data_IF_974551934154
#
_entry.id   IF_974551934154
#
_cell.length_a   1.000
_cell.length_b   1.000
_cell.length_c   1.000
_cell.angle_alpha   90.00
_cell.angle_beta   90.00
_cell.angle_gamma   90.00
#
_symmetry.space_group_name_H-M   'P 1'
#
loop_
_entity.id
_entity.type
_entity.pdbx_description
1 polymer ?
#
# COMPACT_ATOMS: atom_id res chain seq x y z
N UNK A 1 15.81 -12.16 0.45
CA UNK A 1 15.06 -11.03 0.32
C UNK A 1 14.19 -11.04 0.95
N UNK A 2 13.75 -9.82 1.51
CA UNK A 2 12.29 -8.96 2.44
C UNK A 2 11.35 -9.85 1.53
N UNK A 3 10.47 -10.72 2.18
CA UNK A 3 9.28 -11.36 1.86
C UNK A 3 8.16 -9.81 2.31
N UNK A 4 8.39 -8.95 2.44
CA UNK A 4 7.71 -7.84 3.20
C UNK A 4 8.13 -6.27 3.08
N UNK A 5 7.43 -5.67 2.31
CA UNK A 5 7.77 -3.93 1.83
C UNK A 5 6.72 -3.04 2.87
N UNK A 6 6.87 -2.35 3.27
CA UNK A 6 6.40 -1.18 4.16
C UNK A 6 6.53 0.00 3.07
N UNK A 7 4.73 0.60 2.78
CA UNK A 7 4.84 1.80 1.85
C UNK A 7 3.86 2.60 2.25
N UNK A 8 4.08 3.88 1.94
CA UNK A 8 3.86 4.75 2.85
C UNK A 8 3.40 6.03 1.61
N UNK A 9 2.40 6.84 1.93
CA UNK A 9 2.19 7.82 0.76
C UNK A 9 1.84 9.38 1.98
N UNK A 10 2.38 10.50 2.01
CA UNK A 10 2.19 11.12 2.59
C UNK A 10 1.08 11.74 2.25
N UNK A 11 0.15 12.07 3.54
CA UNK A 11 -1.24 12.88 3.13
C UNK A 11 -2.38 12.24 2.34
N UNK A 12 -2.16 10.92 1.86
CA UNK A 12 -3.05 9.91 1.34
C UNK A 12 -4.34 10.04 1.95
N UNK A 13 -5.46 10.37 1.50
CA UNK A 13 -6.81 9.50 2.31
C UNK A 13 -7.17 8.62 2.68
N UNK A 14 -7.46 8.09 3.72
CA UNK A 14 -7.96 6.62 4.02
C UNK A 14 -8.95 6.31 2.58
N UNK A 15 -9.57 6.23 2.45
CA UNK A 15 -10.58 5.57 0.37
C UNK A 15 -9.16 5.19 0.05
N UNK A 16 -8.24 6.15 -0.62
CA UNK A 16 -7.06 5.74 -1.09
C UNK A 16 -6.35 4.08 -0.72
N UNK A 17 -5.84 4.69 0.79
CA UNK A 17 -4.76 3.75 1.15
C UNK A 17 -6.25 2.08 0.99
N UNK A 18 -7.08 2.12 1.29
CA UNK A 18 -8.26 0.94 1.09
C UNK A 18 -7.98 0.52 -0.33
N UNK A 19 -8.21 1.78 -1.63
CA UNK A 19 -8.27 1.34 -2.90
C UNK A 19 -6.95 0.49 -3.29
N UNK A 20 -5.50 0.72 -2.72
CA UNK A 20 -4.62 0.72 -3.06
C UNK A 20 -4.31 -0.88 -2.30
N UNK A 21 -4.83 -1.26 -1.08
CA UNK A 21 -5.14 -2.38 -0.49
C UNK A 21 -5.53 -2.90 -1.27
N UNK A 22 -6.75 -2.96 -1.98
CA UNK A 22 -8.20 -3.80 -2.98
C UNK A 22 -7.11 -4.01 -4.65
N UNK A 23 -6.63 -3.42 -4.94
CA UNK A 23 -5.55 -3.56 -6.06
C UNK A 23 -4.53 -4.60 -5.68
N UNK A 24 -3.98 -4.06 -4.75
CA UNK A 24 -2.45 -5.23 -4.61
C UNK A 24 -3.40 -6.59 -4.44
N UNK A 25 -4.25 -6.81 -3.40
CA UNK A 25 -4.97 -8.08 -3.13
C UNK A 25 -5.07 -8.87 -3.91
N UNK A 26 -5.43 -8.18 -5.78
CA UNK A 26 -5.91 -9.06 -6.58
C UNK A 26 -4.53 -9.32 -7.12
N UNK A 27 -3.27 -9.62 -7.06
CA UNK A 27 -2.06 -9.82 -7.74
C UNK A 27 -1.91 -11.22 -6.96
N UNK A 28 -1.73 -11.89 -7.53
CA UNK A 28 -1.32 -13.17 -6.89
C UNK A 28 0.14 -13.67 -6.63
N UNK A 29 -0.07 -13.94 -5.61
CA UNK A 29 0.70 -14.34 -4.09
C UNK A 29 1.54 -12.60 -3.37
N UNK A 30 0.21 -11.93 -3.53
CA UNK A 30 0.48 -11.05 -2.78
C UNK A 30 -0.40 -10.72 -1.72
N UNK A 31 -0.11 -10.39 -0.17
CA UNK A 31 -1.04 -10.04 0.94
C UNK A 31 -0.79 -8.89 1.37
N UNK A 32 -1.69 -7.81 1.78
CA UNK A 32 -1.64 -6.51 2.32
C UNK A 32 -2.09 -6.49 3.45
N UNK A 33 -1.73 -5.85 4.11
CA UNK A 33 -2.16 -5.59 5.63
C UNK A 33 -2.27 -4.13 5.80
N UNK A 34 -3.25 -2.95 6.41
CA UNK A 34 -3.57 -1.85 6.50
C UNK A 34 -2.76 -1.14 8.17
N UNK A 35 -2.02 -1.01 8.49
CA UNK A 35 -1.72 -0.37 9.83
C UNK A 35 -2.18 0.82 10.27
N UNK A 36 -3.15 0.33 11.11
CA UNK A 36 -3.50 1.77 11.69
C UNK A 36 -2.67 2.65 12.23
N UNK A 37 -3.54 4.42 12.06
CA UNK A 37 -2.35 5.18 13.05
C UNK A 37 -2.71 5.44 14.16
N UNK A 38 -1.24 6.14 14.67
CA UNK A 38 -1.57 5.91 16.12
C UNK A 38 -0.94 7.19 16.65
N UNK A 39 -1.57 8.26 15.83
CA UNK A 39 -1.51 9.69 16.54
C UNK A 39 -2.24 10.14 17.90
N UNK A 40 -2.03 10.52 18.45
CA UNK A 40 -2.54 11.36 19.72
C UNK A 40 -3.25 12.81 19.49
N UNK A 41 -3.00 13.50 18.35
CA UNK A 41 -3.87 14.56 17.68
C UNK A 41 -4.76 14.01 16.20
N UNK A 42 -5.83 14.45 16.75
CA UNK A 42 -6.83 14.82 15.74
C UNK A 42 -6.68 15.52 15.05
N UNK A 43 -5.98 15.72 13.45
CA UNK A 43 -5.81 15.90 12.33
C UNK A 43 -7.09 15.25 11.35
N UNK A 44 -8.17 16.19 10.91
CA UNK A 44 -8.73 15.94 9.90
C UNK A 44 -8.26 15.26 8.41
N UNK A 45 -7.26 15.70 7.93
CA UNK A 45 -6.28 15.77 6.91
C UNK A 45 -5.56 14.48 7.43
N UNK A 46 -5.06 14.07 8.17
CA UNK A 46 -4.31 12.44 8.24
C UNK A 46 -5.11 11.24 8.37
N UNK A 47 -4.80 10.35 7.51
CA UNK A 47 -5.04 9.38 7.29
C UNK A 47 -5.23 8.55 8.84
N UNK A 48 -6.35 7.40 8.82
CA UNK A 48 -6.44 6.79 9.94
C UNK A 48 -5.54 5.50 9.68
N UNK A 49 -4.86 5.34 8.73
CA UNK A 49 -3.90 4.53 8.47
C UNK A 49 -2.76 5.15 8.12
N UNK A 50 -1.67 4.69 8.61
CA UNK A 50 -0.15 4.78 8.77
C UNK A 50 0.79 4.43 7.21
N UNK A 51 0.12 3.42 7.43
CA UNK A 51 1.03 2.28 6.16
C UNK A 51 0.52 1.60 5.79
N UNK A 52 1.04 0.88 4.59
CA UNK A 52 0.74 -0.68 3.91
C UNK A 52 1.62 -1.45 4.63
N UNK A 53 1.37 -2.80 4.37
CA UNK A 53 2.04 -4.18 4.22
C UNK A 53 2.11 -4.58 3.60
N UNK A 54 2.70 -4.66 2.50
CA UNK A 54 2.85 -5.85 1.36
C UNK A 54 3.43 -6.98 1.38
N UNK A 55 3.32 -8.45 1.40
CA UNK A 55 3.91 -9.59 1.63
C UNK A 55 3.89 -10.39 0.49
N UNK A 56 4.64 -11.11 -0.31
CA UNK A 56 5.41 -11.64 -1.17
C UNK A 56 5.17 -13.10 -0.40
N UNK A 57 4.88 -14.23 -0.93
CA UNK A 57 4.32 -15.36 -0.52
C UNK A 57 5.36 -16.33 -1.63
N UNK A 58 5.33 -17.19 -1.13
CA UNK A 58 5.92 -18.12 -2.70
C UNK A 58 5.55 -18.24 -3.90
N UNK A 59 4.44 -18.21 -3.71
CA UNK A 59 3.43 -18.12 -5.56
C UNK A 59 3.88 -16.78 -6.33
N UNK A 60 4.42 -15.93 -5.27
CA UNK A 60 5.10 -14.66 -6.10
C UNK A 60 6.12 -14.78 -6.86
N UNK A 61 5.65 -14.64 -8.69
CA UNK A 61 6.50 -14.15 -9.56
C UNK A 61 6.92 -12.89 -9.71
N UNK A 62 7.84 -12.58 -11.03
CA UNK A 62 8.75 -11.76 -11.40
C UNK A 62 7.19 -11.04 -11.49
N UNK A 63 6.31 -11.54 -12.59
CA UNK A 63 4.95 -10.93 -13.22
C UNK A 63 4.28 -9.81 -11.87
N UNK A 64 4.52 -11.40 -10.73
CA UNK A 64 3.73 -10.13 -9.62
C UNK A 64 4.31 -9.24 -8.98
N UNK A 65 5.05 -8.94 -9.39
CA UNK A 65 6.81 -8.01 -8.28
C UNK A 65 6.14 -6.84 -9.38
N UNK A 66 6.05 -7.02 -10.49
CA UNK A 66 6.17 -6.10 -11.55
C UNK A 66 4.66 -5.63 -11.85
N UNK A 67 3.60 -6.27 -11.48
CA UNK A 67 2.19 -5.51 -11.72
C UNK A 67 2.31 -4.68 -10.22
N UNK A 68 2.78 -4.98 -8.92
CA UNK A 68 2.50 -4.43 -7.71
C UNK A 68 3.70 -2.88 -8.00
N UNK A 69 4.50 -3.13 -8.89
CA UNK A 69 5.26 -2.03 -8.90
C UNK A 69 4.92 -0.76 -10.03
N UNK A 70 4.01 -1.32 -10.99
CA UNK A 70 2.81 -0.76 -11.66
C UNK A 70 1.63 -0.25 -11.27
N UNK A 71 1.38 -0.75 -9.93
CA UNK A 71 0.06 0.08 -9.14
C UNK A 71 1.00 1.05 -8.16
N UNK A 72 1.45 0.54 -7.71
CA UNK A 72 2.27 1.45 -6.83
C UNK A 72 2.97 2.79 -7.21
N UNK A 73 3.13 2.82 -8.74
CA UNK A 73 3.82 3.61 -9.46
C UNK A 73 2.46 4.86 -10.16
N UNK A 74 1.62 4.16 -11.00
CA UNK A 74 0.36 5.12 -10.78
C UNK A 74 -0.25 5.95 -9.71
N UNK A 75 -0.06 5.42 -8.61
CA UNK A 75 -0.68 5.87 -7.27
C UNK A 75 0.28 7.16 -6.82
N UNK A 76 1.68 6.68 -6.91
CA UNK A 76 3.09 7.93 -6.56
C UNK A 76 2.68 9.33 -7.76
N UNK A 77 2.66 8.69 -9.08
CA UNK A 77 2.49 9.28 -10.35
C UNK A 77 1.26 10.51 -9.78
N UNK A 78 -0.12 9.97 -9.63
CA UNK A 78 -1.54 10.94 -8.71
C UNK A 78 -1.40 11.32 -8.32
N UNK A 79 -0.70 11.70 -7.29
CA UNK A 79 -0.81 11.78 -5.59
C UNK A 79 0.66 12.42 -5.18
N UNK A 80 1.78 12.39 -6.11
CA UNK A 80 2.99 13.35 -6.09
C UNK A 80 2.71 14.21 -6.45
N UNK A 81 2.38 15.26 -5.67
CA UNK A 81 2.40 16.82 -6.03
C UNK A 81 3.84 17.37 -6.26
#
# INVERSE_FOLDING_TARGET
>A
MEKRERIEFAGLPLAVYREIATHLRQVEGVEVSLTPQTSKQFDYNQSQVSCLWVEYTSNSGAESRQRVQQILTYYHNRYSV
#
